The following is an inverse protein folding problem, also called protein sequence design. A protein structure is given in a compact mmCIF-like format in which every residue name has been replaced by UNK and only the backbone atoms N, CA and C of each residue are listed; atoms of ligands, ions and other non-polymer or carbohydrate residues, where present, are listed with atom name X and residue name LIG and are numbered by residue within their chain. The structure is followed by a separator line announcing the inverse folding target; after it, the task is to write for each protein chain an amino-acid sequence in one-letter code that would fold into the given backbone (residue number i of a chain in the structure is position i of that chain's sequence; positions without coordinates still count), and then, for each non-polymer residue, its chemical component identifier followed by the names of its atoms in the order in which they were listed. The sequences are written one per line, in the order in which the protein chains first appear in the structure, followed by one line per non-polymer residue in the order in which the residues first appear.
data_IF_594716718490
#
_entry.id   IF_594716718490
#
_cell.length_a   1.000
_cell.length_b   1.000
_cell.length_c   1.000
_cell.angle_alpha   90.00
_cell.angle_beta   90.00
_cell.angle_gamma   90.00
#
_symmetry.space_group_name_H-M   'P 1'
#
loop_
_entity.id
_entity.type
_entity.pdbx_description
1 polymer ?
#
# COMPACT_ATOMS: atom_id res chain seq x y z
N UNK A 1 8.68 -15.33 -13.78
CA UNK A 1 8.21 -14.24 -13.04
C UNK A 1 7.23 -14.48 -12.25
N UNK A 2 6.96 -14.37 -10.46
CA UNK A 2 5.72 -14.65 -10.22
C UNK A 2 5.19 -13.18 -9.99
N UNK A 3 4.12 -12.99 -10.91
CA UNK A 3 3.83 -11.13 -11.02
C UNK A 3 2.76 -11.39 -9.72
N UNK A 4 2.39 -9.82 -9.67
CA UNK A 4 1.50 -9.62 -8.64
C UNK A 4 0.15 -10.32 -7.99
N UNK A 5 -0.22 -10.70 -9.24
CA UNK A 5 -1.65 -11.66 -9.17
C UNK A 5 -1.27 -12.76 -8.01
N UNK A 6 0.07 -13.74 -8.45
CA UNK A 6 0.04 -15.16 -8.24
C UNK A 6 0.56 -14.70 -6.80
N UNK A 7 0.58 -13.64 -6.02
CA UNK A 7 0.94 -13.68 -4.74
C UNK A 7 -0.20 -13.96 -3.84
N UNK A 8 0.46 -14.40 -2.46
CA UNK A 8 -0.64 -14.19 -1.39
C UNK A 8 -1.92 -13.22 -0.90
N UNK A 9 -2.19 -12.87 -0.63
CA UNK A 9 -3.05 -12.07 -0.11
C UNK A 9 -2.14 -10.97 0.74
N UNK A 10 -1.14 -11.72 2.09
CA UNK A 10 -0.68 -11.37 2.73
C UNK A 10 0.98 -10.83 2.36
N UNK A 11 1.54 -11.49 1.56
CA UNK A 11 2.52 -11.03 0.31
C UNK A 11 2.57 -9.82 -0.37
N UNK A 12 1.01 -9.40 -1.14
CA UNK A 12 0.64 -8.33 -1.84
C UNK A 12 0.68 -7.51 -1.06
N UNK A 13 0.50 -7.54 -0.04
CA UNK A 13 0.13 -6.39 1.26
C UNK A 13 1.73 -6.29 1.55
N UNK A 14 2.45 -6.82 1.98
CA UNK A 14 3.84 -6.56 2.09
C UNK A 14 4.41 -5.91 0.71
N UNK A 15 4.48 -6.68 -0.44
CA UNK A 15 4.73 -5.64 -1.56
C UNK A 15 4.91 -4.25 -1.63
N UNK A 16 2.89 -3.89 -1.41
CA UNK A 16 2.55 -3.14 -1.70
C UNK A 16 2.91 -2.04 -0.33
N UNK A 17 3.55 -2.41 0.96
CA UNK A 17 3.86 -1.56 1.89
C UNK A 17 5.20 -0.92 1.48
N UNK A 18 5.98 -1.83 1.33
CA UNK A 18 7.49 -1.24 0.54
C UNK A 18 7.45 -0.32 -0.81
N UNK A 19 6.36 -0.48 -1.83
CA UNK A 19 6.17 0.25 -2.90
C UNK A 19 5.44 1.63 -2.46
N UNK A 20 4.81 1.32 -1.70
CA UNK A 20 4.08 2.85 -1.15
C UNK A 20 5.39 3.49 0.17
N UNK A 21 5.86 3.54 0.47
CA UNK A 21 6.80 3.89 0.88
C UNK A 21 7.69 3.90 -0.11
N UNK A 22 8.83 3.73 -1.14
CA UNK A 22 9.33 4.13 -2.26
C UNK A 22 8.72 5.02 -2.92
N UNK A 23 7.14 4.98 -3.18
CA UNK A 23 7.07 6.51 -3.67
C UNK A 23 6.79 7.45 -2.99
N UNK A 24 6.13 7.39 -1.75
CA UNK A 24 6.37 8.53 -1.05
C UNK A 24 7.68 8.98 -0.35
N UNK A 25 8.72 8.46 -0.32
CA UNK A 25 9.85 8.48 -0.14
C UNK A 25 10.62 9.56 -1.63
N UNK A 26 10.09 8.86 -2.27
CA UNK A 26 10.66 9.89 -3.65
C UNK A 26 9.81 10.92 -3.90
N UNK A 27 8.60 11.43 -3.87
CA UNK A 27 7.90 12.42 -3.96
C UNK A 27 7.91 13.74 -2.81
N UNK A 28 8.58 13.04 -1.73
CA UNK A 28 8.36 13.75 -0.70
C UNK A 28 7.43 14.98 0.08
N UNK A 29 6.25 14.56 -0.54
CA UNK A 29 4.83 15.37 -0.49
C UNK A 29 3.65 14.61 -0.46
N UNK A 30 2.31 15.14 0.18
CA UNK A 30 1.24 14.55 0.71
C UNK A 30 0.43 13.89 -0.65
N UNK A 31 0.40 12.78 -0.87
CA UNK A 31 -0.50 11.92 -1.85
C UNK A 31 -1.49 11.10 -1.40
N UNK A 32 -2.73 11.20 -2.50
CA UNK A 32 -3.74 10.81 -2.33
C UNK A 32 -4.04 9.53 -2.36
N UNK A 33 -4.67 8.63 -2.06
CA UNK A 33 -4.52 6.97 -2.43
C UNK A 33 -4.76 6.47 -3.92
N UNK A 34 -5.66 7.66 -4.74
CA UNK A 34 -5.47 7.81 -6.17
C UNK A 34 -4.35 7.80 -6.74
N UNK A 35 -3.55 8.82 -6.59
CA UNK A 35 -2.05 9.06 -6.74
C UNK A 35 -1.19 8.02 -6.74
N UNK A 36 -1.06 7.74 -5.38
CA UNK A 36 -0.71 6.03 -5.01
C UNK A 36 -0.76 5.31 -5.66
N UNK A 37 -1.87 4.97 -6.21
CA UNK A 37 -2.64 3.56 -6.97
C UNK A 37 -2.23 3.78 -8.59
N UNK A 38 -2.57 4.83 -9.03
CA UNK A 38 -1.90 4.89 -10.60
C UNK A 38 -0.42 5.60 -10.87
N UNK A 39 0.36 5.68 -9.53
CA UNK A 39 1.65 5.46 -9.64
C UNK A 39 2.32 4.17 -9.33
N UNK A 40 1.73 3.64 -8.34
CA UNK A 40 2.18 1.86 -8.26
C UNK A 40 1.16 1.40 -9.77
N UNK A 41 0.56 1.45 -10.69
CA UNK A 41 0.20 0.81 -11.45
C UNK A 41 0.85 1.00 -13.12
N UNK A 42 1.82 2.25 -13.02
CA UNK A 42 2.25 2.76 -13.92
C UNK A 42 3.71 2.43 -13.53
N UNK A 43 4.46 2.46 -12.47
CA UNK A 43 5.61 2.44 -12.48
C UNK A 43 6.18 1.04 -12.32
N UNK A 44 5.21 0.23 -11.77
CA UNK A 44 5.61 -1.50 -11.06
C UNK A 44 5.53 -2.39 -12.02
N UNK A 45 6.56 -3.02 -12.47
CA UNK A 45 6.22 -3.91 -13.62
C UNK A 45 4.93 -5.46 -13.42
N UNK A 46 5.50 -5.29 -12.04
CA UNK A 46 4.59 -6.36 -11.68
C UNK A 46 3.66 -6.21 -11.45
N UNK A 47 2.98 -5.00 -11.49
CA UNK A 47 1.53 -4.84 -11.37
C UNK A 47 0.35 -4.68 -12.68
N UNK A 48 -0.72 -5.45 -12.82
CA UNK A 48 -0.89 -5.61 -14.17
C UNK A 48 -1.86 -3.95 -14.25
N UNK A 49 -1.55 -3.54 -15.22
CA UNK A 49 -1.45 -2.49 -15.71
C UNK A 49 -3.46 -1.87 -15.82
N UNK A 50 -4.16 -3.44 -15.62
CA UNK A 50 -5.69 -3.14 -15.61
C UNK A 50 -6.27 -3.00 -14.56
N UNK A 51 -5.16 -2.84 -13.06
CA UNK A 51 -5.17 -3.49 -11.66
C UNK A 51 -6.59 -2.24 -11.11
N UNK A 52 -6.64 -1.14 -11.94
CA UNK A 52 -7.78 -0.32 -11.64
C UNK A 52 -8.77 -0.59 -12.07
N UNK A 53 -9.62 -1.82 -12.65
CA UNK A 53 -10.87 -1.91 -13.53
C UNK A 53 -11.46 -2.50 -11.71
N UNK A 54 -13.14 -2.12 -12.53
CA UNK A 54 -13.97 -2.03 -11.44
C UNK A 54 -14.40 -4.02 -12.00
N UNK A 55 -15.18 -4.38 -10.78
CA UNK A 55 -15.64 -5.74 -11.10
C UNK A 55 -16.67 -5.75 -10.32
N UNK A 56 -17.66 -6.11 -10.12
CA UNK A 56 -19.23 -6.76 -9.55
C UNK A 56 -19.02 -7.79 -8.67
N UNK A 57 -19.05 -7.42 -6.94
CA UNK A 57 -19.49 -8.40 -5.91
C UNK A 57 -20.62 -9.18 -6.56
N UNK A 58 -20.10 -10.94 -6.81
CA UNK A 58 -21.21 -11.48 -6.99
C UNK A 58 -22.10 -11.72 -5.46
N UNK A 59 -21.64 -11.45 -3.94
CA UNK A 59 -22.29 -11.22 -3.34
C UNK A 59 -23.38 -10.08 -2.82
N UNK A 60 -22.86 -8.97 -3.38
CA UNK A 60 -23.63 -8.03 -3.05
C UNK A 60 -24.51 -6.66 -3.86
N UNK A 61 -23.65 -7.30 -5.32
CA UNK A 61 -23.92 -6.91 -6.76
C UNK A 61 -23.52 -5.50 -6.88
N UNK A 62 -22.83 -4.91 -6.13
CA UNK A 62 -22.08 -3.63 -6.38
C UNK A 62 -20.54 -3.80 -7.27
N UNK A 63 -19.81 -2.93 -7.10
CA UNK A 63 -18.54 -2.45 -8.27
C UNK A 63 -18.16 -2.15 -7.16
N UNK A 64 -16.31 -2.75 -7.52
CA UNK A 64 -15.61 -2.06 -6.42
C UNK A 64 -14.03 -2.71 -7.33
N UNK A 65 -13.01 -1.66 -6.70
CA UNK A 65 -11.68 -1.64 -7.16
C UNK A 65 -10.80 -2.73 -6.38
N UNK A 66 -10.51 -4.36 -6.55
CA UNK A 66 -10.24 -5.00 -5.82
C UNK A 66 -8.29 -4.65 -5.43
N UNK A 67 -7.99 -3.93 -6.25
CA UNK A 67 -6.47 -3.48 -6.15
C UNK A 67 -6.58 -2.22 -4.77
N UNK A 68 -7.79 -1.19 -4.80
CA UNK A 68 -7.89 -0.24 -4.27
C UNK A 68 -8.53 -0.58 -2.71
N UNK A 69 -8.85 -1.79 -2.76
CA UNK A 69 -8.92 -2.51 -1.54
C UNK A 69 -7.79 -3.17 -0.50
N UNK A 70 -6.69 -3.87 -1.16
CA UNK A 70 -5.68 -4.25 -1.21
C UNK A 70 -5.03 -3.58 -0.57
N UNK A 71 -4.81 -2.00 -1.60
CA UNK A 71 -3.77 -0.74 -1.18
C UNK A 71 -4.21 0.02 0.14
N UNK A 72 -5.60 -0.29 -0.06
CA UNK A 72 -5.85 0.63 1.54
C UNK A 72 -6.00 -0.09 3.06
N UNK A 73 -5.74 -1.86 2.77
CA UNK A 73 -5.02 -2.43 3.82
C UNK A 73 -3.38 -2.54 3.60
N UNK A 74 -2.56 -2.50 3.23
CA UNK A 74 -1.32 -2.06 3.39
C UNK A 74 -1.41 -0.49 3.60
N UNK A 75 -2.19 0.18 3.24
CA UNK A 75 -2.52 1.82 3.97
C UNK A 75 -2.52 1.88 5.59
N UNK A 76 -3.21 0.75 5.84
CA UNK A 76 -3.53 0.84 7.38
C UNK A 76 -2.84 0.11 8.04
N UNK A 77 -1.73 -0.90 7.39
CA UNK A 77 -0.66 -1.39 8.17
C UNK A 77 0.12 -0.59 8.20
N UNK A 78 0.49 0.36 7.19
CA UNK A 78 1.52 1.55 7.37
C UNK A 78 1.41 2.39 7.84
N UNK A 79 0.42 2.82 8.42
CA UNK A 79 -0.39 4.05 9.52
C UNK A 79 -0.28 3.64 10.85
N UNK A 80 -0.47 2.10 10.87
CA UNK A 80 -0.43 1.48 12.30
C UNK A 80 1.03 1.25 12.62
N UNK A 81 2.11 0.92 12.02
CA UNK A 81 3.36 0.60 11.87
C UNK A 81 3.67 2.09 11.99
N UNK A 82 3.10 3.12 12.31
CA UNK A 82 3.59 4.61 12.32
C UNK A 82 4.84 5.32 11.68
N UNK A 83 4.61 4.46 10.28
CA UNK A 83 5.23 4.87 9.06
C UNK A 83 5.15 6.00 8.18
N UNK A 84 3.36 5.94 8.06
CA UNK A 84 2.65 7.00 7.50
C UNK A 84 1.89 7.44 8.24
N UNK A 85 1.24 8.90 7.89
CA UNK A 85 0.53 9.70 8.74
C UNK A 85 -0.73 10.11 7.71
N UNK A 86 -2.27 10.48 8.10
CA UNK A 86 -3.29 11.09 7.98
C UNK A 86 -3.33 12.52 8.05
N UNK A 87 -2.56 13.80 7.78
CA UNK A 87 -2.57 14.77 8.25
C UNK A 87 -4.50 15.52 7.80
N UNK A 88 -4.40 15.15 6.49
CA UNK A 88 -5.79 15.54 5.87
C UNK A 88 -6.48 14.00 5.64
N UNK A 89 -7.84 14.23 5.47
CA UNK A 89 -8.45 12.79 5.18
C UNK A 89 -7.96 12.88 3.29
N UNK A 90 -8.05 11.73 3.30
CA UNK A 90 -7.82 10.94 2.08
C UNK A 90 -6.28 11.26 1.18
N UNK A 91 -5.28 11.77 2.44
CA UNK A 91 -3.91 12.37 2.37
C UNK A 91 -2.78 11.11 3.05
N UNK A 92 -1.74 11.26 2.09
CA UNK A 92 -1.11 10.30 2.83
C UNK A 92 0.55 10.86 3.06
N UNK A 93 1.16 10.62 4.13
CA UNK A 93 2.85 11.47 4.07
C UNK A 93 3.13 10.22 5.11
N UNK A 94 4.65 10.63 4.78
CA UNK A 94 5.70 9.44 5.92
C UNK A 94 5.67 10.31 6.95
N UNK A 95 5.78 9.56 8.32
CA UNK A 95 6.48 10.01 9.44
C UNK A 95 7.96 10.63 9.48
N UNK A 96 8.55 11.03 10.31
CA UNK A 96 9.40 10.99 10.45
C UNK A 96 10.10 9.53 10.24
N UNK A 97 10.08 8.60 11.43
CA UNK A 97 10.24 7.27 10.99
C UNK A 97 9.87 6.30 9.75
N UNK A 98 8.98 6.94 8.86
CA UNK A 98 8.83 6.45 7.59
C UNK A 98 9.92 6.72 6.80
N UNK A 99 10.50 7.93 7.15
CA UNK A 99 11.46 8.91 6.43
C UNK A 99 12.67 8.49 6.13
N UNK A 100 12.88 7.68 7.72
CA UNK A 100 14.38 6.99 8.11
C UNK A 100 14.65 5.86 7.64
N UNK A 101 13.33 5.03 7.22
CA UNK A 101 13.61 3.71 7.05
C UNK A 101 14.24 3.40 5.49
N UNK A 102 14.57 2.31 5.26
CA UNK A 102 14.99 1.19 4.45
C UNK A 102 13.77 0.75 4.14
N UNK A 103 13.19 0.84 2.80
CA UNK A 103 12.04 -0.09 2.13
C UNK A 103 12.08 -1.36 1.99
N UNK A 104 13.71 -1.80 1.24
CA UNK A 104 14.25 -2.82 0.83
C UNK A 104 14.61 -3.77 2.48
N UNK A 105 14.26 -2.98 3.72
CA UNK A 105 13.91 -4.15 4.76
C UNK A 105 12.96 -4.46 5.32
N UNK A 106 12.47 -5.89 4.00
CA UNK A 106 11.54 -5.84 4.37
C UNK A 106 10.71 -6.84 5.75
N UNK A 107 11.65 -7.33 6.21
CA UNK A 107 11.51 -8.12 7.76
C UNK A 107 11.39 -6.97 8.77
N UNK A 108 12.46 -5.54 8.89
CA UNK A 108 11.81 -4.84 9.98
C UNK A 108 10.22 -4.28 9.32
N UNK A 109 10.18 -3.50 7.99
CA UNK A 109 8.59 -3.32 8.00
C UNK A 109 7.48 -3.74 8.55
N UNK A 110 8.07 -5.24 7.97
CA UNK A 110 6.97 -6.84 8.79
C UNK A 110 6.57 -6.45 10.06
N UNK A 111 8.20 -6.10 10.61
CA UNK A 111 8.11 -6.27 12.53
C UNK A 111 6.94 -5.05 12.87
N UNK A 112 7.46 -3.91 12.06
CA UNK A 112 7.06 -2.86 12.75
C UNK A 112 5.07 -2.97 12.69
N UNK A 113 4.98 -3.67 11.44
CA UNK A 113 3.80 -3.74 10.54
C UNK A 113 3.00 -4.84 11.90
N UNK A 114 3.53 -6.26 12.24
CA UNK A 114 2.89 -6.75 13.37
C UNK A 114 3.15 -6.00 14.65
N UNK A 115 3.68 -5.83 14.87
CA UNK A 115 3.61 -4.60 16.45
C UNK A 115 2.61 -3.59 16.02
N UNK A 116 2.28 -3.40 15.07
CA UNK A 116 1.31 -2.37 15.14
C UNK A 116 0.13 -2.59 15.07
N UNK A 117 -0.22 -3.61 14.65
CA UNK A 117 -1.75 -4.85 14.73
C UNK A 117 -1.74 -5.08 16.28
N UNK A 118 -0.75 -5.67 16.85
CA UNK A 118 -1.20 -6.57 18.38
C UNK A 118 -1.25 -6.10 19.28
N UNK A 119 -1.24 -3.82 19.01
CA UNK A 119 -1.63 -3.16 19.89
C UNK A 119 -3.31 -2.50 19.94
N UNK A 120 -4.09 -3.38 19.38
CA UNK A 120 -5.58 -3.50 19.53
C UNK A 120 -6.07 -4.89 20.46
#
# INVERSE_FOLDING_TARGET
MSGFAKMTTYKKEEFLEKEILNYLQKIHQPATRTQIAEYLVKNTDSIPNDSLKYVTSKKTGREYVPFMNRLSFAITSLRKAQLIDHPKRGTTVLTKLGQDINPDNEKYIHKLVMKGWAKL
#
